data_IF_969461644617
#
_entry.id   IF_969461644617
#
_cell.length_a   1.000
_cell.length_b   1.000
_cell.length_c   1.000
_cell.angle_alpha   90.00
_cell.angle_beta   90.00
_cell.angle_gamma   90.00
#
_symmetry.space_group_name_H-M   'P 1'
#
loop_
_entity.id
_entity.type
_entity.pdbx_description
1 polymer ?
#
# COMPACT_ATOMS: atom_id res chain seq x y z
N UNK A 1 5.71 -14.34 -1.36
CA UNK A 1 4.82 -12.89 -2.36
C UNK A 1 3.43 -12.59 -1.80
N UNK A 2 3.01 -11.20 -1.46
CA UNK A 2 1.75 -11.18 -1.42
C UNK A 2 0.95 -11.93 0.17
N UNK A 3 -0.10 -12.83 0.37
CA UNK A 3 -0.30 -13.63 1.30
C UNK A 3 0.29 -14.83 1.46
N UNK A 4 1.41 -15.37 0.83
CA UNK A 4 2.03 -16.10 1.56
C UNK A 4 3.22 -15.98 2.15
N UNK A 5 2.87 -14.92 2.59
CA UNK A 5 4.37 -14.04 3.59
C UNK A 5 2.84 -13.39 4.80
N UNK A 6 3.84 -13.78 5.95
CA UNK A 6 2.58 -13.42 6.91
C UNK A 6 2.37 -11.81 6.97
N UNK A 7 3.88 -11.09 7.22
CA UNK A 7 3.80 -10.04 7.57
C UNK A 7 2.78 -8.84 6.49
N UNK A 8 3.19 -9.29 5.16
CA UNK A 8 2.84 -8.69 3.79
C UNK A 8 1.24 -9.53 4.17
N UNK A 9 0.20 -10.15 4.70
CA UNK A 9 -0.54 -10.50 4.30
C UNK A 9 -1.11 -9.91 5.32
N UNK A 10 -1.08 -10.10 6.42
CA UNK A 10 -1.39 -8.70 7.64
C UNK A 10 -1.55 -7.11 6.91
N UNK A 11 -1.11 -6.80 6.17
CA UNK A 11 -1.08 -5.45 5.79
C UNK A 11 -2.32 -5.50 4.64
N UNK A 12 -2.22 -6.64 3.65
CA UNK A 12 -3.09 -6.59 2.99
C UNK A 12 -4.24 -7.34 3.17
N UNK A 13 -4.34 -7.45 4.48
CA UNK A 13 -5.89 -8.17 4.81
C UNK A 13 -6.69 -7.06 4.66
N UNK A 14 -8.17 -7.19 4.26
CA UNK A 14 -8.87 -6.54 4.04
C UNK A 14 -9.35 -5.97 5.59
N UNK A 15 -9.89 -4.86 6.04
CA UNK A 15 -9.94 -4.17 7.52
C UNK A 15 -11.27 -4.82 8.32
N UNK A 16 -12.04 -5.56 7.10
CA UNK A 16 -13.23 -6.34 7.91
C UNK A 16 -13.02 -7.99 8.13
N UNK A 17 -11.11 -8.59 8.21
CA UNK A 17 -11.29 -9.50 8.19
C UNK A 17 -10.35 -9.59 9.42
N UNK A 18 -10.36 -10.77 9.81
CA UNK A 18 -9.15 -11.11 11.47
C UNK A 18 -8.04 -11.73 10.37
N UNK A 19 -6.48 -11.26 10.20
CA UNK A 19 -5.82 -12.12 9.72
C UNK A 19 -5.32 -13.10 10.64
N UNK A 20 -5.38 -13.33 11.59
CA UNK A 20 -4.99 -14.06 12.84
C UNK A 20 -5.84 -15.54 12.69
N UNK A 21 -6.80 -15.53 11.85
CA UNK A 21 -7.76 -16.42 11.86
C UNK A 21 -7.20 -17.31 10.47
N UNK A 22 -6.68 -18.47 10.73
CA UNK A 22 -6.32 -19.60 9.85
C UNK A 22 -7.01 -19.59 8.65
N UNK A 23 -8.68 -20.08 8.71
CA UNK A 23 -9.34 -19.91 7.82
C UNK A 23 -9.25 -18.67 6.41
N UNK A 24 -9.19 -17.17 7.56
CA UNK A 24 -9.16 -16.40 6.43
C UNK A 24 -7.65 -16.27 5.64
N UNK A 25 -6.68 -16.68 6.92
CA UNK A 25 -4.81 -17.05 5.58
C UNK A 25 -5.31 -17.66 4.76
N UNK A 26 -5.88 -18.69 4.78
CA UNK A 26 -6.02 -19.92 4.04
C UNK A 26 -6.86 -19.77 2.60
N UNK A 27 -7.77 -18.85 3.09
CA UNK A 27 -8.81 -18.20 1.84
C UNK A 27 -8.56 -17.07 1.03
N UNK A 28 -7.84 -16.32 1.54
CA UNK A 28 -6.81 -14.97 0.93
C UNK A 28 -5.56 -15.79 -0.12
N UNK A 29 -5.26 -16.88 0.32
CA UNK A 29 -4.03 -17.61 0.23
C UNK A 29 -4.45 -18.17 -1.36
N UNK A 30 -5.73 -19.18 -1.37
CA UNK A 30 -6.27 -20.01 -1.76
C UNK A 30 -6.89 -19.18 -3.10
N UNK A 31 -7.34 -18.18 -2.72
CA UNK A 31 -8.58 -17.23 -3.58
C UNK A 31 -9.91 -17.41 -3.23
N UNK A 32 -10.05 -17.74 -2.59
CA UNK A 32 -11.52 -18.36 -2.06
C UNK A 32 -11.97 -17.11 -1.65
N UNK A 33 -11.75 -16.15 -0.86
CA UNK A 33 -11.97 -15.61 -0.33
C UNK A 33 -11.46 -13.75 -1.18
N UNK A 34 -12.59 -13.82 -2.14
CA UNK A 34 -11.93 -12.68 -2.83
C UNK A 34 -12.31 -11.24 -2.13
N UNK A 35 -11.56 -10.48 -1.75
CA UNK A 35 -12.31 -9.11 -1.14
C UNK A 35 -12.76 -8.19 -1.88
N UNK A 36 -13.93 -7.87 -1.58
CA UNK A 36 -14.59 -6.59 -2.05
C UNK A 36 -14.38 -5.36 -2.48
N UNK A 37 -14.16 -4.18 -3.49
CA UNK A 37 -13.55 -3.31 -4.19
C UNK A 37 -14.10 -2.56 -3.32
N UNK A 38 -14.87 -2.81 -2.29
CA UNK A 38 -15.00 -1.61 -0.42
C UNK A 38 -14.10 -2.25 0.38
N UNK A 39 -13.76 -3.44 0.68
CA UNK A 39 -12.77 -4.08 1.37
C UNK A 39 -11.27 -3.95 1.51
N UNK A 40 -10.97 -2.20 1.75
CA UNK A 40 -9.88 -1.69 1.21
C UNK A 40 -8.62 -2.21 2.48
N UNK A 41 -7.81 -2.62 2.15
CA UNK A 41 -6.62 -3.30 2.72
C UNK A 41 -6.05 -2.47 3.88
N UNK A 42 -5.24 -2.97 5.24
CA UNK A 42 -5.01 -2.21 6.34
C UNK A 42 -3.85 -0.99 6.08
N UNK A 43 -3.31 -1.74 4.91
CA UNK A 43 -2.11 -1.03 4.93
C UNK A 43 -2.28 0.51 3.99
N UNK A 44 -3.17 0.78 3.42
CA UNK A 44 -4.00 2.05 3.55
C UNK A 44 -3.79 3.01 4.50
N UNK A 45 -4.27 2.28 5.95
CA UNK A 45 -4.42 3.26 6.97
C UNK A 45 -3.64 3.84 7.70
N UNK A 46 -3.44 4.57 8.43
CA UNK A 46 -2.10 4.53 9.55
C UNK A 46 -2.46 3.73 10.68
N UNK A 47 -1.16 3.02 10.65
CA UNK A 47 -0.64 1.70 11.78
C UNK A 47 -1.37 0.54 11.35
N UNK A 48 -1.80 0.74 10.19
CA UNK A 48 -2.37 -0.58 9.88
C UNK A 48 -3.93 -0.71 10.52
N UNK A 49 -4.25 0.07 11.02
CA UNK A 49 -5.64 0.29 12.24
C UNK A 49 -6.96 0.77 11.22
N UNK A 50 -7.96 -0.03 11.62
CA UNK A 50 -9.37 0.75 10.49
C UNK A 50 -10.23 1.58 12.05
N UNK A 51 -10.54 2.25 11.83
CA UNK A 51 -11.58 3.30 12.67
C UNK A 51 -13.27 2.90 11.93
N UNK A 52 -13.89 1.59 12.96
CA UNK A 52 -15.18 1.96 12.48
C UNK A 52 -15.94 3.20 12.37
N UNK A 53 -15.91 4.09 13.40
CA UNK A 53 -16.52 5.35 13.50
C UNK A 53 -16.23 6.32 12.72
N UNK A 54 -15.00 6.39 12.15
CA UNK A 54 -14.30 7.09 10.86
C UNK A 54 -13.67 6.53 9.98
N UNK A 55 -14.26 5.86 8.84
CA UNK A 55 -13.55 5.05 7.74
C UNK A 55 -12.58 5.64 6.92
N UNK A 56 -12.07 7.05 6.99
CA UNK A 56 -11.72 8.16 6.04
C UNK A 56 -10.64 8.45 7.14
N UNK A 57 -10.57 8.00 8.62
CA UNK A 57 -9.13 8.12 9.75
C UNK A 57 -8.22 7.67 9.16
N UNK A 58 -7.23 8.52 8.42
CA UNK A 58 -5.83 8.16 8.57
C UNK A 58 -5.68 7.13 7.26
N UNK A 59 -6.76 6.75 6.44
CA UNK A 59 -6.55 7.07 5.16
C UNK A 59 -5.66 7.65 4.39
N UNK A 60 -4.70 6.43 3.03
CA UNK A 60 -2.89 6.95 2.93
C UNK A 60 -2.05 7.60 3.85
N UNK A 61 -2.25 7.50 5.49
CA UNK A 61 -1.30 7.83 5.69
C UNK A 61 -0.33 6.76 6.46
N UNK A 62 -0.44 5.34 5.82
CA UNK A 62 0.42 4.41 6.54
C UNK A 62 1.54 4.84 5.92
N UNK A 63 3.40 4.55 7.08
CA UNK A 63 4.34 5.16 6.67
C UNK A 63 4.87 4.68 5.77
N UNK A 64 4.61 2.91 5.69
CA UNK A 64 4.96 2.16 4.13
C UNK A 64 4.97 3.13 3.26
N UNK A 65 3.56 3.38 2.95
CA UNK A 65 2.88 3.85 1.64
C UNK A 65 3.68 5.35 1.62
N UNK A 66 4.11 5.89 2.57
CA UNK A 66 4.56 6.78 2.34
C UNK A 66 6.01 7.05 2.09
N UNK A 67 6.68 6.14 2.62
CA UNK A 67 8.12 5.75 2.17
C UNK A 67 8.45 5.16 0.94
N UNK A 68 7.48 4.33 0.15
CA UNK A 68 7.33 4.24 -1.16
C UNK A 68 7.10 5.42 -1.73
N UNK A 69 6.12 6.42 -1.46
CA UNK A 69 6.34 7.52 -2.33
C UNK A 69 7.49 8.30 -2.31
N UNK A 70 8.22 8.56 -1.18
CA UNK A 70 9.38 9.17 -1.22
C UNK A 70 10.59 8.39 -1.87
N UNK A 71 10.18 7.04 -1.99
CA UNK A 71 11.33 6.31 -2.60
C UNK A 71 10.66 6.20 -4.06
N UNK A 72 9.52 6.67 -4.43
CA UNK A 72 9.80 6.41 -6.16
C UNK A 72 10.09 8.01 -6.66
N UNK A 73 9.55 9.32 -5.94
CA UNK A 73 9.20 10.62 -6.31
C UNK A 73 10.86 10.95 -5.59
N UNK A 74 11.59 11.16 -4.49
CA UNK A 74 12.25 11.66 -3.71
C UNK A 74 13.62 10.92 -4.23
N UNK A 75 13.41 9.09 -4.22
CA UNK A 75 14.73 8.55 -4.76
C UNK A 75 15.09 7.88 -3.41
N UNK A 76 15.76 6.94 -3.05
CA UNK A 76 16.26 6.21 -2.37
C UNK A 76 16.98 6.86 -0.95
N UNK A 77 17.47 8.12 -1.06
CA UNK A 77 18.31 8.49 -0.12
C UNK A 77 16.81 9.34 1.06
N UNK A 78 16.31 9.44 0.40
CA UNK A 78 14.73 9.76 0.87
C UNK A 78 14.03 9.15 1.73
N UNK A 79 14.37 7.76 2.07
CA UNK A 79 13.79 7.19 3.18
C UNK A 79 14.33 6.51 4.29
N UNK A 80 13.87 6.24 5.52
CA UNK A 80 14.46 6.22 6.80
C UNK A 80 15.83 5.19 6.88
N UNK A 81 16.89 5.08 7.06
CA UNK A 81 17.56 3.94 6.98
C UNK A 81 18.13 3.91 5.73
N UNK A 82 18.16 4.69 4.63
CA UNK A 82 19.20 4.50 3.69
C UNK A 82 20.80 4.92 4.05
N UNK A 83 21.38 3.74 3.55
CA UNK A 83 22.64 4.13 3.38
C UNK A 83 23.08 4.89 3.18
N UNK A 84 23.73 6.10 3.33
CA UNK A 84 24.39 7.58 2.26
C UNK A 84 25.18 7.29 1.74
N UNK A 85 24.04 7.35 0.55
CA UNK A 85 24.07 7.18 -0.68
C UNK A 85 23.35 8.53 -1.68
N UNK A 86 24.78 9.34 -1.79
CA UNK A 86 24.50 10.40 -2.61
C UNK A 86 24.10 10.00 -3.82
N UNK A 87 23.43 10.25 -3.77
CA UNK A 87 22.53 10.14 -5.44
C UNK A 87 23.29 11.14 -6.49
N UNK A 88 23.53 11.21 -7.45
CA UNK A 88 24.17 12.30 -8.23
C UNK A 88 22.69 12.70 -9.44
N UNK A 89 22.15 12.20 -9.64
CA UNK A 89 20.65 11.96 -10.26
C UNK A 89 19.53 13.24 -9.48
N UNK A 90 19.20 13.99 -10.34
CA UNK A 90 17.83 14.52 -9.68
C UNK A 90 16.51 13.48 -9.88
N UNK A 91 16.01 13.59 -8.70
CA UNK A 91 15.25 13.16 -8.07
C UNK A 91 13.66 13.26 -9.11
N UNK A 92 12.64 12.15 -9.11
CA UNK A 92 11.92 11.84 -10.27
C UNK A 92 10.98 13.71 -9.62
N UNK A 93 10.67 13.70 -8.32
CA UNK A 93 10.10 15.23 -8.02
C UNK A 93 10.66 16.10 -8.61
N UNK A 94 12.21 16.54 -8.65
CA UNK A 94 12.96 17.77 -9.06
C UNK A 94 12.85 17.47 -10.70
N UNK A 95 12.88 16.63 -11.27
CA UNK A 95 12.56 16.17 -12.71
C UNK A 95 11.16 17.12 -13.40
N UNK A 96 10.30 16.72 -12.31
CA UNK A 96 8.96 17.51 -12.84
C UNK A 96 8.66 18.43 -12.23
N UNK A 97 9.49 19.29 -11.28
CA UNK A 97 8.86 20.14 -10.37
C UNK A 97 8.04 20.05 -9.58
N UNK A 98 7.75 18.89 -8.75
CA UNK A 98 6.95 18.69 -8.10
C UNK A 98 7.39 19.11 -6.82
N UNK A 99 6.65 20.18 -6.45
CA UNK A 99 6.59 20.81 -4.87
C UNK A 99 5.41 19.72 -4.08
N UNK A 100 4.52 18.93 -4.47
CA UNK A 100 3.44 18.54 -3.58
C UNK A 100 3.01 17.42 -3.80
N UNK A 101 2.48 16.62 -3.32
CA UNK A 101 1.75 15.35 -3.78
C UNK A 101 0.43 15.15 -3.72
N UNK A 102 0.17 15.12 -4.89
CA UNK A 102 -1.20 15.50 -5.80
C UNK A 102 -2.15 13.83 -4.84
N UNK A 103 -3.50 13.55 -5.26
CA UNK A 103 -4.11 12.28 -4.89
C UNK A 103 -4.06 11.81 -5.94
N UNK A 104 -3.68 11.90 -7.74
CA UNK A 104 -3.21 10.94 -8.23
C UNK A 104 -1.98 10.31 -8.04
N UNK A 105 -1.09 10.91 -7.67
CA UNK A 105 0.19 10.26 -7.40
C UNK A 105 -0.12 9.31 -5.80
N UNK A 106 -1.05 9.74 -5.19
CA UNK A 106 -1.02 8.78 -4.27
C UNK A 106 -1.66 7.44 -4.29
N UNK A 107 -2.44 7.63 -5.20
CA UNK A 107 -3.29 7.05 -6.23
C UNK A 107 -2.23 5.95 -6.77
N UNK A 108 -1.28 6.64 -7.75
CA UNK A 108 -0.35 5.56 -8.15
C UNK A 108 0.41 4.85 -7.55
N UNK A 109 0.79 5.48 -6.11
CA UNK A 109 1.62 4.76 -5.60
C UNK A 109 1.06 3.60 -4.26
N UNK A 110 -0.03 3.52 -4.26
CA UNK A 110 -1.22 2.89 -3.86
C UNK A 110 -1.36 1.41 -4.72
N UNK A 111 -1.79 1.69 -5.92
CA UNK A 111 -1.51 0.94 -6.97
C UNK A 111 -0.18 0.07 -7.05
N UNK A 112 1.15 0.86 -6.86
CA UNK A 112 2.33 0.16 -6.83
C UNK A 112 2.78 -0.51 -5.73
N UNK A 113 1.99 -0.25 -4.62
CA UNK A 113 2.40 -1.24 -3.32
C UNK A 113 1.54 -2.32 -3.50
N UNK A 114 0.53 -1.86 -3.66
CA UNK A 114 -1.06 -3.53 -3.75
C UNK A 114 -0.61 -4.46 -4.82
N UNK A 115 -0.12 -3.76 -5.84
CA UNK A 115 0.27 -4.76 -7.60
C UNK A 115 1.28 -5.91 -7.04
N UNK A 116 2.13 -5.68 -6.96
CA UNK A 116 3.23 -6.64 -6.62
C UNK A 116 2.56 -7.50 -5.40
N UNK A 117 1.70 -7.03 -4.59
CA UNK A 117 1.25 -7.73 -3.22
C UNK A 117 0.28 -8.25 -3.14
N UNK A 118 -0.76 -7.64 -4.37
CA UNK A 118 -1.90 -9.03 -4.95
C UNK A 118 -2.36 -8.41 -6.20
N UNK A 119 -1.87 -9.65 -6.78
CA UNK A 119 -2.73 -9.81 -8.73
C UNK A 119 -4.04 -9.66 -8.46
N UNK A 120 -4.79 -9.33 -6.99
CA UNK A 120 -6.29 -9.13 -7.00
C UNK A 120 -6.89 -8.08 -7.13
N UNK A 121 -6.18 -7.17 -6.94
CA UNK A 121 -7.26 -5.64 -7.04
C UNK A 121 -7.00 -5.32 -8.66
N UNK A 122 -6.46 -5.43 -9.04
CA UNK A 122 -6.07 -5.00 -10.99
C UNK A 122 -7.55 -5.50 -11.22
N UNK A 123 -7.92 -6.67 -11.32
CA UNK A 123 -9.47 -7.17 -11.79
C UNK A 123 -10.42 -6.45 -10.90
N UNK A 124 -10.48 -6.00 -10.01
CA UNK A 124 -11.55 -5.05 -9.62
C UNK A 124 -11.78 -3.44 -10.41
N UNK A 125 -10.18 -3.08 -10.76
CA UNK A 125 -10.54 -1.83 -11.33
C UNK A 125 -10.63 -1.90 -12.70
N UNK A 126 -10.54 -2.58 -13.75
CA UNK A 126 -10.98 -3.07 -14.94
C UNK A 126 -12.17 -3.78 -15.51
N UNK A 127 -12.89 -3.65 -14.30
CA UNK A 127 -14.31 -4.20 -14.69
C UNK A 127 -15.13 -3.13 -14.12
N UNK A 128 -15.13 -1.71 -14.11
CA UNK A 128 -15.99 -0.74 -13.79
C UNK A 128 -15.23 0.12 -14.84
#
# INVERSE_FOLDING_TARGET
RGFNYDPTGKLLCPFNKVWEDPLVQQGLRDKTINPKATAWPLLLYADAEFDKDDPFRGIFRNKGLIEVCKYVFLGPSSVAGAVHSQSTRRSNADIHSMTTISAPVIAYCCVLVCHPLSRVLLQALITV
#
